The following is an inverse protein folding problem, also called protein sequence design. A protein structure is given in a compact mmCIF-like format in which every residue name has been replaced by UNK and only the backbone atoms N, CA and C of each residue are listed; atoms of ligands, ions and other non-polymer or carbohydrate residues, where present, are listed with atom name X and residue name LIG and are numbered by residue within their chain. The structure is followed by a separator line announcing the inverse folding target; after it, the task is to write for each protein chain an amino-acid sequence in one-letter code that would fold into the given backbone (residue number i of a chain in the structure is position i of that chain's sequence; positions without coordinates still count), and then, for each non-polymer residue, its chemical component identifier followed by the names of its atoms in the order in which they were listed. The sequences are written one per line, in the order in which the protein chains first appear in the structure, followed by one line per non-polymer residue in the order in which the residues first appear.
data_IF_658601644957
#
_entry.id   IF_658601644957
#
_cell.length_a   1.000
_cell.length_b   1.000
_cell.length_c   1.000
_cell.angle_alpha   90.00
_cell.angle_beta   90.00
_cell.angle_gamma   90.00
#
_symmetry.space_group_name_H-M   'P 1'
#
loop_
_entity.id
_entity.type
_entity.pdbx_description
1 polymer ?
#
# COMPACT_ATOMS: atom_id res chain seq x y z
N UNK A 1 -37.54 -6.50 -50.53
CA UNK A 1 -37.23 -8.22 -50.31
C UNK A 1 -35.98 -6.69 -49.07
N UNK A 2 -36.16 -7.53 -48.00
CA UNK A 2 -34.64 -7.18 -46.93
C UNK A 2 -33.94 -8.07 -46.40
N UNK A 3 -32.72 -8.17 -46.50
CA UNK A 3 -31.89 -9.05 -46.02
C UNK A 3 -31.35 -8.65 -44.57
N UNK A 4 -31.51 -9.62 -43.99
CA UNK A 4 -31.93 -9.54 -42.57
C UNK A 4 -29.37 -10.28 -42.45
N UNK A 5 -28.64 -9.68 -41.87
CA UNK A 5 -27.24 -9.52 -41.77
C UNK A 5 -27.16 -10.56 -40.28
N UNK A 6 -26.70 -11.96 -40.39
CA UNK A 6 -27.08 -12.77 -39.14
C UNK A 6 -25.37 -12.77 -38.79
N UNK A 7 -25.43 -11.48 -37.67
CA UNK A 7 -24.06 -11.25 -36.78
C UNK A 7 -23.18 -12.55 -36.27
N UNK A 8 -22.63 -13.35 -36.69
CA UNK A 8 -21.75 -14.93 -35.98
C UNK A 8 -21.34 -14.34 -35.02
N UNK A 9 -21.91 -14.54 -34.02
CA UNK A 9 -20.49 -13.78 -32.53
C UNK A 9 -19.75 -15.36 -32.36
N UNK A 10 -18.28 -15.13 -32.77
CA UNK A 10 -17.04 -15.88 -32.48
C UNK A 10 -16.60 -16.36 -30.87
N UNK A 11 -16.83 -17.14 -30.16
CA UNK A 11 -16.27 -17.40 -28.87
C UNK A 11 -15.08 -17.25 -28.72
N UNK A 12 -14.19 -16.74 -28.64
CA UNK A 12 -13.04 -17.13 -28.08
C UNK A 12 -12.85 -17.48 -27.11
N UNK A 13 -12.15 -18.78 -26.97
CA UNK A 13 -11.88 -19.36 -25.26
C UNK A 13 -10.01 -19.10 -25.30
N UNK A 14 -9.95 -18.70 -23.93
CA UNK A 14 -8.97 -18.40 -23.38
C UNK A 14 -8.45 -19.62 -22.82
N UNK A 15 -7.28 -20.24 -23.68
CA UNK A 15 -5.95 -21.19 -23.10
C UNK A 15 -5.40 -20.52 -21.61
N UNK A 16 -6.06 -21.27 -20.77
CA UNK A 16 -5.02 -20.94 -19.57
C UNK A 16 -4.50 -21.94 -18.90
N UNK A 17 -2.68 -21.58 -19.42
CA UNK A 17 -1.47 -22.42 -19.59
C UNK A 17 -1.48 -22.94 -18.18
N UNK A 18 -1.00 -23.78 -17.83
CA UNK A 18 -0.80 -24.86 -16.27
C UNK A 18 0.66 -24.43 -15.87
N UNK A 19 0.55 -24.36 -14.69
CA UNK A 19 1.59 -24.82 -13.21
C UNK A 19 2.65 -23.87 -13.33
N UNK A 20 2.63 -23.06 -11.93
CA UNK A 20 4.38 -22.94 -11.88
C UNK A 20 4.24 -23.24 -10.09
N UNK A 21 4.97 -24.50 -9.94
CA UNK A 21 4.85 -24.75 -8.66
C UNK A 21 5.85 -24.12 -7.53
N UNK A 22 5.95 -23.92 -6.28
CA UNK A 22 6.47 -23.23 -6.00
C UNK A 22 7.43 -23.70 -5.37
N UNK A 23 8.53 -23.80 -5.68
CA UNK A 23 10.14 -24.32 -5.28
C UNK A 23 10.38 -23.90 -3.83
N UNK A 24 9.99 -24.53 -2.91
CA UNK A 24 10.71 -24.12 -1.44
C UNK A 24 12.18 -23.61 -1.59
N UNK A 25 12.36 -22.48 -0.98
CA UNK A 25 13.88 -21.49 -0.79
C UNK A 25 13.55 -22.19 0.44
N UNK A 26 14.72 -22.64 0.50
CA UNK A 26 15.24 -22.62 2.25
C UNK A 26 16.18 -21.31 2.56
N UNK A 27 15.19 -20.85 3.15
CA UNK A 27 15.88 -18.97 4.47
C UNK A 27 16.89 -19.48 5.38
N UNK A 28 18.16 -19.50 4.52
CA UNK A 28 19.61 -19.49 5.12
C UNK A 28 19.43 -18.15 6.05
N UNK A 29 19.31 -18.22 7.24
CA UNK A 29 19.40 -17.29 8.15
C UNK A 29 21.03 -16.58 8.14
N UNK A 30 20.99 -15.68 7.11
CA UNK A 30 22.48 -14.91 7.28
C UNK A 30 22.20 -14.07 8.06
N UNK A 31 23.40 -13.80 8.97
CA UNK A 31 23.16 -12.72 10.34
C UNK A 31 23.48 -11.42 9.71
N UNK A 32 22.63 -10.75 9.52
CA UNK A 32 23.15 -9.46 8.67
C UNK A 32 24.08 -8.57 9.88
N UNK A 33 24.73 -8.24 9.53
CA UNK A 33 25.96 -7.44 10.55
C UNK A 33 25.47 -5.80 11.08
N UNK A 34 25.41 -5.83 11.80
CA UNK A 34 24.53 -4.83 12.87
C UNK A 34 25.56 -3.40 12.67
N UNK A 35 25.02 -2.94 11.79
CA UNK A 35 25.28 -1.51 11.83
C UNK A 35 24.33 -0.56 9.99
N UNK A 36 23.70 -0.81 9.65
CA UNK A 36 22.62 -0.55 9.17
C UNK A 36 21.21 -0.30 9.66
N UNK A 37 20.94 0.27 10.43
CA UNK A 37 19.31 0.24 10.63
C UNK A 37 18.78 0.95 9.36
N UNK A 38 18.23 -0.60 8.99
CA UNK A 38 17.47 -0.78 8.05
C UNK A 38 16.27 0.39 8.08
N UNK A 39 16.55 1.32 7.44
CA UNK A 39 15.47 2.70 7.81
C UNK A 39 13.60 1.89 6.76
N UNK A 40 13.30 0.86 7.75
CA UNK A 40 12.06 0.21 6.97
C UNK A 40 11.08 0.96 7.25
N UNK A 41 10.31 1.29 6.91
CA UNK A 41 9.24 1.58 7.36
C UNK A 41 8.02 0.73 7.89
N UNK A 42 7.81 0.77 9.05
CA UNK A 42 7.07 -0.24 9.56
C UNK A 42 5.26 0.67 9.57
N UNK A 43 4.53 -0.40 9.41
CA UNK A 43 3.17 0.04 9.23
C UNK A 43 2.54 -0.55 10.89
N UNK A 44 2.06 0.37 11.67
CA UNK A 44 2.15 0.40 13.23
C UNK A 44 0.58 1.06 13.48
N UNK A 45 -0.32 0.13 13.82
CA UNK A 45 -1.68 0.46 14.26
C UNK A 45 -1.68 1.44 15.06
N UNK A 46 -2.99 2.31 14.79
CA UNK A 46 -3.29 3.58 15.49
C UNK A 46 -3.32 3.54 17.43
N UNK A 47 -4.01 2.60 17.54
CA UNK A 47 -4.17 2.33 19.64
C UNK A 47 -2.65 1.88 19.79
N UNK A 48 -1.28 1.92 18.59
CA UNK A 48 -0.13 1.72 19.48
C UNK A 48 0.87 2.44 19.82
N UNK A 49 0.19 4.09 19.03
CA UNK A 49 0.62 5.47 19.20
C UNK A 49 0.22 5.96 20.44
N UNK A 50 1.33 6.58 20.91
CA UNK A 50 1.28 7.54 21.92
C UNK A 50 1.32 9.25 21.66
N UNK A 51 0.40 10.18 21.98
CA UNK A 51 1.32 11.29 22.04
C UNK A 51 2.76 11.97 22.33
N UNK A 52 3.53 12.46 21.61
CA UNK A 52 4.65 13.23 21.93
C UNK A 52 4.69 13.34 22.96
N UNK A 53 5.47 13.34 24.31
CA UNK A 53 5.50 13.87 25.84
C UNK A 53 6.47 15.44 25.60
N UNK A 54 7.55 14.94 24.85
CA UNK A 54 8.27 16.37 24.27
C UNK A 54 7.96 17.15 23.37
N UNK A 55 6.75 17.50 23.27
CA UNK A 55 6.04 18.47 22.28
C UNK A 55 6.41 19.65 22.14
N UNK A 56 7.25 20.33 21.56
CA UNK A 56 7.63 21.72 21.80
C UNK A 56 6.69 22.33 20.14
N UNK A 57 6.20 22.00 19.64
CA UNK A 57 5.47 22.33 18.33
C UNK A 57 4.60 23.17 18.78
N UNK A 58 4.09 24.32 18.43
CA UNK A 58 3.05 24.93 18.21
C UNK A 58 1.72 24.47 18.16
N UNK A 59 0.30 24.87 18.75
CA UNK A 59 -0.90 24.43 18.81
C UNK A 59 -1.36 24.55 17.40
N UNK A 60 -1.93 23.63 16.70
CA UNK A 60 -2.61 24.29 15.06
C UNK A 60 -3.94 24.78 15.62
N UNK A 61 -3.64 25.97 14.63
CA UNK A 61 -5.18 27.05 14.98
C UNK A 61 -6.44 25.58 14.32
N UNK A 62 -7.57 26.11 14.13
CA UNK A 62 -8.74 24.76 14.05
C UNK A 62 -8.97 24.97 12.63
N UNK A 63 -8.39 25.79 11.72
CA UNK A 63 -8.45 25.65 9.95
C UNK A 63 -7.12 25.13 9.58
N UNK A 64 -6.46 25.06 10.34
CA UNK A 64 -5.12 24.64 9.85
C UNK A 64 -4.99 23.01 9.79
N UNK A 65 -6.31 22.59 11.08
CA UNK A 65 -6.46 20.94 11.52
C UNK A 65 -7.15 20.75 11.00
N UNK A 66 -8.05 21.89 10.16
CA UNK A 66 -8.95 20.93 9.56
C UNK A 66 -8.48 21.11 8.12
N UNK A 67 -7.86 21.60 7.21
CA UNK A 67 -6.78 21.90 6.13
C UNK A 67 -5.84 20.45 6.13
N UNK A 68 -5.12 20.29 7.60
CA UNK A 68 -4.01 19.20 7.27
C UNK A 68 -5.11 17.42 7.11
N UNK A 69 -6.47 17.70 8.15
CA UNK A 69 -7.18 16.46 8.27
C UNK A 69 -7.74 15.98 6.78
N UNK A 70 -8.11 17.15 6.03
CA UNK A 70 -8.65 16.56 4.76
C UNK A 70 -7.37 16.34 3.31
N UNK A 71 -6.62 17.07 3.77
CA UNK A 71 -5.20 16.87 2.88
C UNK A 71 -4.72 15.12 3.12
N UNK A 72 -4.67 15.17 4.79
CA UNK A 72 -4.55 13.52 4.44
C UNK A 72 -5.32 12.61 4.06
N UNK A 73 -6.88 12.49 4.28
CA UNK A 73 -7.63 11.91 3.67
C UNK A 73 -7.72 11.45 2.34
N UNK A 74 -7.28 12.95 1.31
CA UNK A 74 -7.06 13.14 -0.18
C UNK A 74 -5.94 12.52 -0.66
N UNK A 75 -4.74 12.19 0.43
CA UNK A 75 -3.36 11.95 -0.16
C UNK A 75 -3.07 11.02 0.89
N UNK A 76 -3.34 10.46 1.68
CA UNK A 76 -2.68 9.87 2.74
C UNK A 76 -1.53 10.34 3.68
N UNK A 77 -0.68 9.76 4.49
CA UNK A 77 0.16 10.33 4.75
C UNK A 77 1.65 9.93 3.87
N UNK A 78 2.32 10.77 3.25
CA UNK A 78 2.93 10.71 2.69
C UNK A 78 4.74 10.54 2.76
N UNK A 79 4.93 11.22 4.54
CA UNK A 79 6.51 11.26 5.06
C UNK A 79 5.62 10.02 6.69
N UNK A 80 6.64 8.58 6.84
CA UNK A 80 6.52 8.28 8.25
C UNK A 80 6.65 9.03 9.39
N UNK A 81 5.82 8.35 10.31
CA UNK A 81 5.78 8.73 11.22
C UNK A 81 7.59 8.40 12.20
N UNK A 82 7.90 9.55 12.93
CA UNK A 82 8.91 9.23 13.99
C UNK A 82 8.85 9.37 15.46
#
# INVERSE_FOLDING_TARGET
MKRSDKFKMKKIKKKISKRISPKKKSFSKQSSTKNDLDQIVKFVSLKRLKPNIKNDFDPLSKEEYQNLKQNMIANGILDPLT
#
